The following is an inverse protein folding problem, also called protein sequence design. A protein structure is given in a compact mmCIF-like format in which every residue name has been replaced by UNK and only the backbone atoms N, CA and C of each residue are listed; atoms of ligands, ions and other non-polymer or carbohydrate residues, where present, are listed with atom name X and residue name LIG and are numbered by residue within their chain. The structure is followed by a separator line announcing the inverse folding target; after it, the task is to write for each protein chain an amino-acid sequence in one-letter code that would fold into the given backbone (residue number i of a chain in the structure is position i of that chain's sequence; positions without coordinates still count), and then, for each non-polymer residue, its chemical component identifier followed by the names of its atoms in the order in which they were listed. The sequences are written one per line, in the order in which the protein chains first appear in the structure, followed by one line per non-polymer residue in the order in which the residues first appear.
data_IF_330387944922
#
_entry.id   IF_330387944922
#
_cell.length_a   1.000
_cell.length_b   1.000
_cell.length_c   1.000
_cell.angle_alpha   90.00
_cell.angle_beta   90.00
_cell.angle_gamma   90.00
#
_symmetry.space_group_name_H-M   'P 1'
#
loop_
_entity.id
_entity.type
_entity.pdbx_description
1 polymer ?
#
# COMPACT_ATOMS: atom_id res chain seq x y z
N UNK A 1 -21.16 15.92 7.22
CA UNK A 1 -20.44 15.08 6.32
C UNK A 1 -20.44 13.37 6.83
N UNK A 2 -20.53 12.60 5.70
CA UNK A 2 -20.50 11.47 5.37
C UNK A 2 -19.52 10.92 4.51
N UNK A 3 -18.61 10.05 4.75
CA UNK A 3 -17.62 8.98 3.89
C UNK A 3 -17.96 7.78 4.06
N UNK A 4 -17.80 6.99 2.86
CA UNK A 4 -18.06 5.50 2.54
C UNK A 4 -16.95 5.26 1.56
N UNK A 5 -16.71 3.91 1.87
CA UNK A 5 -15.89 3.42 0.81
C UNK A 5 -16.07 1.78 0.81
N UNK A 6 -16.11 1.49 -0.45
CA UNK A 6 -16.47 0.02 -0.55
C UNK A 6 -15.66 -0.33 -1.77
N UNK A 7 -14.84 -1.35 -1.52
CA UNK A 7 -13.76 -1.59 -2.17
C UNK A 7 -12.29 -2.50 -1.75
N UNK A 8 -11.49 -2.58 -2.41
CA UNK A 8 -10.18 -3.45 -1.75
C UNK A 8 -9.07 -2.91 -1.70
N UNK A 9 -8.72 -2.67 -0.20
CA UNK A 9 -7.00 -2.31 0.36
C UNK A 9 -6.22 -3.73 -0.05
N UNK A 10 -5.07 -3.55 -0.66
CA UNK A 10 -4.13 -4.02 0.14
C UNK A 10 -2.89 -3.89 0.35
N UNK A 11 -2.33 -4.86 1.24
CA UNK A 11 -1.05 -4.54 2.50
C UNK A 11 -0.18 -5.09 1.89
N UNK A 12 0.59 -4.42 0.63
CA UNK A 12 1.73 -4.50 0.02
C UNK A 12 2.80 -5.24 0.92
N UNK A 13 2.78 -4.26 2.59
CA UNK A 13 3.99 -4.89 2.98
C UNK A 13 4.12 -7.10 3.63
N UNK A 14 2.53 -7.05 4.04
CA UNK A 14 1.89 -8.31 4.45
C UNK A 14 1.97 -9.30 2.90
N UNK A 15 1.90 -9.03 2.28
CA UNK A 15 1.55 -9.52 0.67
C UNK A 15 3.22 -10.10 0.15
N UNK A 16 4.63 -8.81 0.27
CA UNK A 16 5.87 -9.43 -0.08
C UNK A 16 6.09 -10.27 1.28
N UNK A 17 5.75 -10.00 2.41
CA UNK A 17 6.57 -10.68 3.52
C UNK A 17 6.17 -12.18 3.47
N UNK A 18 4.51 -12.72 3.40
CA UNK A 18 4.28 -14.06 2.94
C UNK A 18 4.90 -14.59 1.99
N UNK A 19 5.08 -14.10 0.86
CA UNK A 19 5.97 -14.27 -0.07
C UNK A 19 7.71 -14.88 0.20
N UNK A 20 8.07 -13.84 0.97
CA UNK A 20 9.39 -13.79 1.62
C UNK A 20 9.86 -15.06 2.95
N UNK A 21 8.39 -15.55 3.42
CA UNK A 21 8.27 -16.57 4.66
C UNK A 21 8.32 -17.86 3.83
N UNK A 22 7.69 -17.70 2.69
CA UNK A 22 7.54 -18.97 2.04
C UNK A 22 8.33 -19.62 1.27
N UNK A 23 9.36 -18.69 0.81
CA UNK A 23 10.91 -19.02 0.31
C UNK A 23 12.01 -19.18 1.48
N UNK A 24 12.34 -20.68 1.23
CA UNK A 24 13.34 -20.91 2.27
C UNK A 24 15.21 -20.45 1.79
N UNK A 25 15.84 -19.78 2.90
CA UNK A 25 16.95 -19.88 2.15
C UNK A 25 17.91 -20.73 1.57
N UNK A 26 17.79 -21.21 0.20
CA UNK A 26 18.32 -22.08 -0.34
C UNK A 26 19.85 -21.97 -1.08
N UNK A 27 20.94 -22.45 -0.25
CA UNK A 27 22.31 -22.67 -0.70
C UNK A 27 22.27 -22.83 -2.83
N UNK A 28 22.91 -21.32 -2.48
CA UNK A 28 23.26 -21.14 -4.08
C UNK A 28 24.90 -21.19 -4.26
N UNK A 29 25.54 -21.72 -5.36
CA UNK A 29 27.12 -21.09 -4.89
C UNK A 29 27.60 -20.23 -6.46
N UNK A 30 27.80 -19.02 -5.76
CA UNK A 30 28.33 -17.98 -6.50
C UNK A 30 29.64 -18.04 -6.49
N UNK A 31 30.15 -18.17 -8.03
CA UNK A 31 31.55 -17.91 -8.43
C UNK A 31 31.52 -16.86 -9.16
N UNK A 32 32.70 -15.72 -9.13
CA UNK A 32 33.10 -14.57 -10.57
C UNK A 32 34.08 -15.36 -11.08
N UNK A 33 34.60 -14.82 -12.40
CA UNK A 33 35.87 -14.68 -13.10
C UNK A 33 36.69 -13.82 -12.81
N UNK A 34 37.78 -13.30 -13.36
CA UNK A 34 38.58 -11.58 -13.50
C UNK A 34 37.57 -10.11 -13.75
N UNK A 35 36.52 -10.72 -14.80
CA UNK A 35 35.79 -9.36 -14.78
C UNK A 35 34.20 -9.75 -13.81
N UNK A 36 34.48 -10.24 -12.89
CA UNK A 36 33.11 -10.08 -12.11
C UNK A 36 32.04 -11.07 -12.52
N UNK A 37 32.54 -11.54 -13.94
CA UNK A 37 31.19 -12.27 -14.81
C UNK A 37 31.02 -13.30 -14.27
N UNK A 38 29.49 -14.08 -13.94
CA UNK A 38 29.04 -15.12 -12.83
C UNK A 38 29.78 -16.32 -14.06
N UNK A 39 30.42 -17.21 -13.26
CA UNK A 39 30.99 -18.52 -14.11
C UNK A 39 30.42 -19.79 -13.11
N UNK A 40 30.44 -20.96 -13.92
CA UNK A 40 30.13 -22.13 -13.17
C UNK A 40 31.49 -22.86 -12.01
N UNK A 41 31.08 -22.41 -10.98
CA UNK A 41 31.80 -22.96 -9.77
C UNK A 41 32.62 -24.32 -9.45
N UNK A 42 33.37 -25.06 -9.18
CA UNK A 42 34.27 -26.12 -9.58
C UNK A 42 33.54 -27.02 -7.80
N UNK A 43 33.51 -28.22 -7.96
CA UNK A 43 33.26 -28.99 -6.81
C UNK A 43 34.09 -28.39 -5.39
N UNK A 44 35.58 -28.11 -5.77
CA UNK A 44 35.87 -27.52 -4.47
C UNK A 44 35.32 -26.07 -3.77
N UNK A 45 35.39 -24.87 -4.50
CA UNK A 45 34.60 -23.98 -4.08
C UNK A 45 33.24 -23.97 -3.99
N UNK A 46 32.32 -25.13 -4.25
CA UNK A 46 30.89 -25.32 -4.29
C UNK A 46 30.67 -26.43 -2.29
N UNK A 47 31.94 -26.49 -2.04
CA UNK A 47 32.10 -27.74 -1.25
C UNK A 47 32.80 -26.13 -0.08
N UNK A 48 33.64 -25.55 -0.24
CA UNK A 48 33.70 -24.63 0.20
C UNK A 48 32.72 -23.61 0.79
N UNK A 49 32.43 -23.22 -0.02
CA UNK A 49 31.03 -22.08 -0.10
C UNK A 49 29.65 -22.88 1.26
N UNK A 50 29.51 -23.83 0.61
CA UNK A 50 28.67 -24.92 1.66
C UNK A 50 28.80 -25.28 2.96
N UNK A 51 30.69 -25.17 3.00
CA UNK A 51 30.53 -25.34 4.82
C UNK A 51 30.97 -24.19 5.24
N UNK A 52 30.95 -22.61 4.46
CA UNK A 52 30.72 -21.32 5.38
C UNK A 52 29.39 -21.43 5.59
N UNK A 53 28.94 -22.16 4.79
CA UNK A 53 27.06 -21.63 4.31
C UNK A 53 26.23 -22.54 5.58
N UNK A 54 26.75 -23.65 5.83
CA UNK A 54 26.48 -24.01 7.21
C UNK A 54 26.88 -23.67 8.57
N UNK A 55 28.52 -23.24 8.07
CA UNK A 55 28.74 -22.94 9.52
C UNK A 55 27.87 -21.71 10.23
N UNK A 56 27.67 -21.08 9.03
CA UNK A 56 27.05 -19.52 9.44
C UNK A 56 24.95 -19.81 9.65
N UNK A 57 25.03 -21.02 9.68
CA UNK A 57 23.36 -21.06 9.66
C UNK A 57 22.89 -20.91 11.31
N UNK A 58 23.30 -20.51 11.76
CA UNK A 58 22.80 -20.63 13.48
C UNK A 58 22.67 -18.92 13.38
N UNK A 59 23.40 -18.10 12.76
CA UNK A 59 23.79 -16.46 12.54
C UNK A 59 22.93 -16.30 11.59
N UNK A 60 22.66 -16.80 10.55
CA UNK A 60 21.32 -16.72 9.80
C UNK A 60 20.06 -16.84 10.28
N UNK A 61 20.16 -17.41 11.43
CA UNK A 61 18.82 -18.22 11.81
C UNK A 61 18.57 -16.97 12.97
N UNK A 62 19.15 -16.27 13.41
CA UNK A 62 19.62 -15.18 14.40
C UNK A 62 18.99 -14.06 13.84
N UNK A 63 19.61 -13.56 12.55
CA UNK A 63 19.70 -12.60 11.79
C UNK A 63 18.09 -12.74 11.39
N UNK A 64 17.53 -13.40 11.05
CA UNK A 64 16.02 -13.79 10.49
C UNK A 64 14.90 -13.77 11.57
N UNK A 65 15.18 -14.18 12.72
CA UNK A 65 14.28 -13.98 14.09
C UNK A 65 14.36 -12.89 14.14
N UNK A 66 15.53 -11.64 14.72
CA UNK A 66 15.21 -10.22 15.04
C UNK A 66 14.45 -9.20 13.88
N UNK A 67 15.18 -9.54 12.67
CA UNK A 67 14.29 -9.01 11.35
C UNK A 67 12.56 -8.88 11.20
N UNK A 68 12.80 -10.61 11.03
CA UNK A 68 10.76 -10.77 11.83
C UNK A 68 10.37 -10.00 13.11
N UNK A 69 11.20 -9.91 14.11
CA UNK A 69 10.58 -8.79 15.25
C UNK A 69 10.60 -6.99 15.33
N UNK A 70 11.42 -6.73 14.65
CA UNK A 70 11.55 -5.71 13.87
C UNK A 70 10.53 -5.18 12.85
N UNK A 71 10.24 -6.15 11.78
CA UNK A 71 9.01 -5.75 11.36
C UNK A 71 7.44 -5.99 11.46
N UNK A 72 7.77 -7.08 12.40
CA UNK A 72 6.50 -7.32 13.12
C UNK A 72 5.86 -6.15 14.42
N UNK A 73 7.15 -5.36 14.17
CA UNK A 73 6.94 -4.12 15.81
C UNK A 73 6.53 -2.39 14.52
N UNK A 74 6.68 -2.97 13.48
CA UNK A 74 6.84 -2.43 12.23
C UNK A 74 5.01 -2.37 11.61
N UNK A 75 4.92 -3.39 11.39
CA UNK A 75 3.47 -3.69 10.95
C UNK A 75 2.83 -3.68 12.40
N UNK A 76 2.50 -2.70 13.65
CA UNK A 76 1.73 -2.60 14.49
C UNK A 76 1.58 -4.06 15.55
N UNK A 77 2.48 -5.09 15.51
CA UNK A 77 2.62 -6.42 16.16
C UNK A 77 1.77 -7.57 15.34
N UNK A 78 1.71 -7.43 14.17
CA UNK A 78 1.05 -8.56 13.33
C UNK A 78 2.11 -9.05 12.81
N UNK A 79 2.04 -10.62 13.02
CA UNK A 79 2.95 -11.90 12.59
C UNK A 79 2.93 -12.06 11.00
N UNK A 80 3.28 -11.90 10.07
CA UNK A 80 2.79 -12.14 9.13
C UNK A 80 3.56 -13.45 7.95
N UNK A 81 3.99 -14.17 9.02
CA UNK A 81 4.31 -15.74 8.44
C UNK A 81 2.75 -16.52 9.24
N UNK A 82 2.18 -16.18 10.03
CA UNK A 82 1.16 -16.49 10.98
C UNK A 82 -0.22 -16.36 10.03
N UNK A 83 -0.74 -17.73 9.50
CA UNK A 83 -1.58 -17.72 8.69
C UNK A 83 -3.10 -16.83 9.06
N UNK A 84 -3.75 -17.08 10.63
CA UNK A 84 -4.52 -16.13 10.90
C UNK A 84 -3.99 -14.43 11.34
N UNK A 85 -3.03 -14.42 11.15
CA UNK A 85 -2.35 -12.99 11.69
C UNK A 85 -3.29 -12.02 10.17
N UNK A 86 -3.39 -12.21 9.43
CA UNK A 86 -4.69 -11.27 8.78
C UNK A 86 -6.09 -11.36 9.33
N UNK A 87 -6.46 -12.45 9.61
CA UNK A 87 -8.03 -12.67 10.12
C UNK A 87 -7.54 -11.38 11.59
N UNK A 88 -6.99 -11.88 12.39
CA UNK A 88 -6.55 -10.99 13.45
C UNK A 88 -6.62 -9.85 13.37
N UNK A 89 -5.84 -9.05 12.18
CA UNK A 89 -5.86 -7.84 11.55
C UNK A 89 -7.17 -7.17 11.25
N UNK A 90 -8.08 -7.55 10.45
CA UNK A 90 -9.03 -8.03 9.87
C UNK A 90 -10.25 -7.62 11.27
N UNK A 91 -10.43 -8.19 12.28
CA UNK A 91 -10.72 -7.97 13.29
C UNK A 91 -10.20 -6.87 14.40
N UNK A 92 -9.08 -6.49 14.13
CA UNK A 92 -8.19 -5.49 14.55
C UNK A 92 -8.98 -3.79 14.02
N UNK A 93 -9.48 -4.47 12.68
CA UNK A 93 -9.75 -3.11 11.64
C UNK A 93 -11.27 -2.39 12.17
N UNK A 94 -12.05 -3.63 12.49
CA UNK A 94 -13.78 -3.91 12.92
C UNK A 94 -14.07 -2.85 13.86
N UNK A 95 -12.87 -2.96 14.71
CA UNK A 95 -12.93 -2.26 16.21
C UNK A 95 -12.63 -1.08 16.02
N UNK A 96 -12.12 -0.33 15.10
CA UNK A 96 -12.44 1.25 14.63
C UNK A 96 -13.37 1.39 14.28
N UNK A 97 -14.05 2.81 14.61
CA UNK A 97 -15.49 3.31 14.21
C UNK A 97 -15.30 3.40 12.89
N UNK A 98 -16.30 2.88 11.87
CA UNK A 98 -16.66 3.09 10.75
C UNK A 98 -15.73 1.78 9.67
N UNK A 99 -15.38 1.01 10.38
CA UNK A 99 -14.99 -0.28 10.13
C UNK A 99 -16.44 -1.30 9.67
N UNK A 100 -17.25 -1.10 9.20
CA UNK A 100 -18.20 -1.93 9.44
C UNK A 100 -18.15 -3.73 8.74
N UNK A 101 -17.00 -3.67 8.04
CA UNK A 101 -16.88 -5.07 7.38
C UNK A 101 -15.69 -5.07 7.04
N UNK A 102 -14.54 -6.15 6.92
CA UNK A 102 -13.42 -6.53 6.72
C UNK A 102 -13.34 -7.55 6.54
N UNK A 103 -13.19 -8.20 4.99
CA UNK A 103 -12.72 -9.64 4.99
C UNK A 103 -11.47 -9.62 4.14
N UNK A 104 -10.48 -11.26 4.83
CA UNK A 104 -9.37 -11.04 4.15
C UNK A 104 -9.27 -12.13 3.02
N UNK A 105 -8.59 -11.58 1.59
CA UNK A 105 -8.95 -12.33 0.82
C UNK A 105 -7.86 -13.12 0.02
N UNK A 106 -7.12 -12.77 0.79
CA UNK A 106 -5.36 -13.43 1.05
C UNK A 106 -4.61 -12.21 0.37
N UNK A 107 -2.98 -12.64 0.11
CA UNK A 107 -2.19 -11.90 -0.99
C UNK A 107 -1.91 -10.63 -0.06
N UNK A 108 -2.31 -10.28 1.27
CA UNK A 108 -2.36 -9.48 1.73
C UNK A 108 -3.65 -8.28 1.22
N UNK A 109 -4.61 -8.99 0.76
CA UNK A 109 -5.90 -8.17 0.09
C UNK A 109 -6.25 -8.03 0.97
N UNK A 110 -7.45 -7.05 1.34
CA UNK A 110 -8.44 -6.55 2.13
C UNK A 110 -10.17 -6.57 0.96
N UNK A 111 -10.94 -6.75 1.41
CA UNK A 111 -12.58 -6.77 1.05
C UNK A 111 -12.97 -5.63 2.27
N UNK A 112 -12.94 -4.33 1.71
CA UNK A 112 -13.85 -3.42 2.95
C UNK A 112 -15.03 -2.83 3.01
N UNK A 113 -16.11 -2.71 3.78
CA UNK A 113 -16.85 -1.90 3.77
C UNK A 113 -16.68 -1.21 5.26
N UNK A 114 -16.25 0.61 4.30
CA UNK A 114 -15.84 1.51 5.45
C UNK A 114 -17.56 2.67 5.61
N UNK A 115 -17.97 3.05 6.84
CA UNK A 115 -18.74 4.34 6.41
C UNK A 115 -18.51 4.94 7.73
N UNK A 116 -18.41 6.40 7.78
CA UNK A 116 -18.68 7.31 8.90
C UNK A 116 -19.19 8.56 8.62
N UNK A 117 -20.46 9.03 9.69
CA UNK A 117 -20.89 10.09 9.46
C UNK A 117 -20.80 10.76 10.75
N UNK A 118 -20.74 12.21 10.48
CA UNK A 118 -20.73 13.54 11.40
C UNK A 118 -20.48 14.52 11.09
N UNK A 119 -20.14 15.55 11.46
CA UNK A 119 -19.81 17.08 11.61
C UNK A 119 -18.32 16.94 11.59
N UNK A 120 -18.15 17.84 10.28
CA UNK A 120 -16.34 17.83 9.95
C UNK A 120 -15.97 19.09 10.72
N UNK A 121 -15.19 18.32 12.57
CA UNK A 121 -14.25 19.21 13.13
C UNK A 121 -13.16 19.78 12.92
N UNK A 122 -12.58 18.19 12.22
CA UNK A 122 -11.10 19.05 12.28
C UNK A 122 -11.13 17.36 11.23
N UNK A 123 -9.64 17.92 10.61
CA UNK A 123 -9.35 16.98 8.68
C UNK A 123 -9.63 15.32 9.36
N UNK A 124 -9.76 15.44 7.92
CA UNK A 124 -10.14 13.88 8.03
C UNK A 124 -9.28 13.35 6.88
N UNK A 125 -8.85 12.11 7.39
CA UNK A 125 -8.04 11.43 6.25
C UNK A 125 -8.16 9.63 5.97
N UNK A 126 -8.49 9.10 4.98
CA UNK A 126 -8.75 7.36 4.97
C UNK A 126 -7.58 6.86 4.01
N UNK A 127 -6.97 5.77 4.56
CA UNK A 127 -7.76 4.81 5.71
C UNK A 127 -6.50 5.73 6.79
N UNK A 128 -7.62 5.56 8.28
CA UNK A 128 -5.94 5.43 8.76
C UNK A 128 -6.65 4.53 10.14
N UNK A 129 -5.24 3.65 10.20
CA UNK A 129 -4.99 2.55 11.04
C UNK A 129 -4.52 2.32 12.02
N UNK A 130 -5.11 1.78 13.39
CA UNK A 130 -4.32 2.13 15.13
C UNK A 130 -2.81 1.12 15.06
N UNK A 131 -1.95 2.11 15.23
CA UNK A 131 -0.59 1.41 15.67
C UNK A 131 -0.14 1.28 13.88
N UNK A 132 -0.62 2.09 12.83
CA UNK A 132 0.29 1.80 11.55
C UNK A 132 0.27 3.14 11.36
N UNK A 133 1.67 3.96 11.20
CA UNK A 133 1.83 5.21 11.28
C UNK A 133 2.78 5.75 9.78
N UNK A 134 2.81 4.91 9.22
CA UNK A 134 3.60 5.03 7.32
C UNK A 134 2.31 4.25 6.73
N UNK A 135 1.23 4.72 6.85
CA UNK A 135 0.08 3.86 5.63
C UNK A 135 -0.12 5.46 4.63
N UNK A 136 -0.35 5.12 3.48
CA UNK A 136 -1.02 5.62 2.42
C UNK A 136 -2.56 6.00 2.47
N UNK A 137 -2.86 7.30 2.85
CA UNK A 137 -3.92 7.82 2.88
C UNK A 137 -4.23 8.13 1.13
N UNK A 138 -5.60 7.25 1.22
CA UNK A 138 -6.35 7.29 -0.28
C UNK A 138 -6.70 8.39 -0.33
N UNK A 139 -7.50 9.37 0.48
CA UNK A 139 -8.12 10.01 0.87
C UNK A 139 -8.11 11.01 1.80
N UNK A 140 -7.76 12.62 2.12
CA UNK A 140 -7.84 13.56 2.57
C UNK A 140 -8.92 14.72 2.58
N UNK A 141 -8.90 15.39 3.64
CA UNK A 141 -10.04 16.25 3.61
C UNK A 141 -9.75 17.33 4.74
N UNK A 142 -9.00 17.97 4.11
CA UNK A 142 -8.65 19.65 5.01
C UNK A 142 -9.72 20.68 4.98
N UNK A 143 -9.88 20.83 6.64
CA UNK A 143 -10.59 22.16 6.88
C UNK A 143 -9.52 23.60 6.37
N UNK A 144 -10.51 24.56 5.77
CA UNK A 144 -9.84 25.92 5.82
C UNK A 144 -10.41 27.01 6.21
N UNK A 145 -9.77 27.67 6.92
CA UNK A 145 -10.29 29.00 7.29
C UNK A 145 -11.44 29.49 6.15
N UNK A 146 -12.51 30.72 6.81
CA UNK A 146 -13.57 30.87 6.09
C UNK A 146 -14.53 29.96 5.29
N UNK A 147 -14.66 29.04 6.09
CA UNK A 147 -15.71 27.56 5.60
C UNK A 147 -15.57 26.99 4.90
N UNK A 148 -13.93 26.87 4.13
CA UNK A 148 -13.75 25.66 3.17
C UNK A 148 -13.12 24.61 3.30
N UNK A 149 -13.12 23.37 2.50
CA UNK A 149 -13.27 22.38 2.67
C UNK A 149 -12.17 21.71 0.88
N UNK A 150 -10.83 21.15 1.65
CA UNK A 150 -10.25 21.01 -0.05
C UNK A 150 -10.36 19.25 0.40
N UNK A 151 -10.74 18.76 -0.57
CA UNK A 151 -10.55 17.50 -0.62
C UNK A 151 -9.39 17.20 -1.95
N UNK A 152 -8.71 15.85 -0.89
CA UNK A 152 -7.73 15.09 -2.36
C UNK A 152 -7.90 13.97 -2.11
N UNK A 153 -7.65 13.65 -3.02
CA UNK A 153 -7.99 11.39 -2.73
C UNK A 153 -6.69 10.97 -3.48
N UNK A 154 -5.59 10.71 -3.61
CA UNK A 154 -4.25 10.96 -3.36
C UNK A 154 -4.19 9.04 -3.97
N UNK A 155 -5.00 8.41 -3.31
CA UNK A 155 -4.45 6.70 -3.45
C UNK A 155 -5.73 6.15 -5.04
N UNK A 156 -6.07 7.50 -5.56
CA UNK A 156 -6.82 6.70 -6.65
C UNK A 156 -6.09 7.30 -8.54
N UNK A 157 -4.81 7.87 -8.06
CA UNK A 157 -3.62 8.13 -8.77
C UNK A 157 -2.95 7.07 -9.52
N UNK A 158 -2.79 6.64 -10.71
CA UNK A 158 -1.68 5.58 -10.86
C UNK A 158 -0.14 6.11 -10.41
N UNK A 159 0.42 7.02 -10.40
CA UNK A 159 1.17 7.24 -9.94
C UNK A 159 0.81 7.71 -8.68
N UNK A 160 0.37 7.16 -7.28
CA UNK A 160 0.32 7.30 -6.48
C UNK A 160 0.33 8.46 -5.23
N UNK A 161 -0.29 9.38 -5.54
CA UNK A 161 -0.21 10.96 -5.35
C UNK A 161 0.15 11.61 -4.15
N UNK A 162 1.73 11.54 -4.22
CA UNK A 162 2.69 12.21 -3.40
C UNK A 162 3.09 11.28 -2.07
N UNK A 163 3.52 9.75 -2.38
CA UNK A 163 4.38 9.45 -1.73
C UNK A 163 5.99 9.12 -2.07
N UNK A 164 6.59 9.93 -1.18
CA UNK A 164 8.21 10.24 -1.68
C UNK A 164 8.70 8.32 -1.75
N UNK A 165 8.06 7.41 -0.67
CA UNK A 165 8.51 6.39 -0.65
C UNK A 165 8.47 5.73 -2.22
N UNK A 166 7.34 5.75 -2.60
CA UNK A 166 6.12 5.29 -4.06
C UNK A 166 7.42 5.59 -5.04
N UNK A 167 7.65 6.80 -5.34
CA UNK A 167 8.74 7.65 -6.05
C UNK A 167 10.00 7.39 -6.16
N UNK A 168 10.26 6.50 -4.56
CA UNK A 168 11.86 5.69 -4.57
C UNK A 168 11.51 4.28 -5.28
N UNK A 169 10.85 4.02 -4.61
CA UNK A 169 10.71 2.73 -5.48
C UNK A 169 10.44 2.35 -6.91
N UNK A 170 9.38 3.28 -7.41
CA UNK A 170 9.44 3.41 -8.75
C UNK A 170 11.09 3.80 -9.20
N UNK A 171 11.78 4.49 -8.84
CA UNK A 171 13.09 4.88 -9.06
C UNK A 171 13.86 3.70 -8.62
N UNK A 172 13.86 2.97 -8.05
CA UNK A 172 14.80 1.63 -7.44
C UNK A 172 14.31 0.66 -8.95
N UNK A 173 13.39 0.38 -8.71
CA UNK A 173 12.79 -0.47 -10.27
C UNK A 173 12.51 -0.10 -11.59
N UNK A 174 13.01 1.43 -11.64
CA UNK A 174 13.64 1.82 -12.73
C UNK A 174 15.26 2.06 -13.05
N UNK A 175 15.95 1.65 -11.77
CA UNK A 175 17.34 0.94 -11.69
C UNK A 175 17.52 -0.18 -12.21
N UNK A 176 16.79 -1.29 -11.55
CA UNK A 176 16.54 -2.71 -11.24
C UNK A 176 16.46 -3.19 -12.72
N UNK A 177 15.29 -2.33 -13.45
CA UNK A 177 15.34 -2.54 -14.93
C UNK A 177 16.07 -2.21 -15.99
N UNK A 178 17.29 -1.35 -15.28
CA UNK A 178 18.81 -1.19 -16.35
C UNK A 178 19.58 -1.89 -15.84
N UNK A 179 19.71 -2.91 -15.08
CA UNK A 179 20.71 -4.01 -14.24
C UNK A 179 19.35 -5.65 -14.88
N UNK A 180 20.03 -6.03 -16.16
CA UNK A 180 19.48 -7.43 -16.38
C UNK A 180 19.40 -8.44 -15.40
N UNK A 181 19.74 -8.62 -14.12
CA UNK A 181 19.87 -9.68 -13.53
C UNK A 181 19.04 -9.92 -12.00
N UNK A 182 18.10 -9.80 -12.14
CA UNK A 182 17.17 -10.18 -11.44
C UNK A 182 15.82 -11.10 -11.63
N UNK A 183 16.11 -12.00 -12.59
CA UNK A 183 14.80 -12.92 -12.48
C UNK A 183 14.94 -13.45 -11.61
N UNK A 184 13.62 -13.70 -10.48
CA UNK A 184 13.10 -14.28 -9.92
C UNK A 184 12.16 -13.80 -8.40
N UNK A 185 12.00 -12.08 -8.56
CA UNK A 185 10.87 -11.71 -7.93
C UNK A 185 9.81 -11.08 -8.75
N UNK A 186 9.13 -11.28 -9.10
CA UNK A 186 7.43 -11.12 -9.72
C UNK A 186 7.16 -10.45 -8.64
N UNK A 187 7.05 -8.71 -8.54
CA UNK A 187 6.19 -8.10 -8.03
C UNK A 187 4.95 -8.44 -8.20
N UNK A 188 4.65 -8.87 -6.05
CA UNK A 188 3.54 -9.35 -5.62
C UNK A 188 2.37 -8.36 -6.66
N UNK A 189 1.44 -9.19 -7.40
CA UNK A 189 0.58 -8.34 -7.74
C UNK A 189 0.13 -7.11 -7.44
N UNK A 190 0.46 -6.08 -7.64
CA UNK A 190 -0.21 -4.88 -7.55
C UNK A 190 -1.73 -4.28 -7.66
N UNK A 191 -2.59 -4.54 -6.64
CA UNK A 191 -4.14 -4.09 -6.64
C UNK A 191 -4.38 -2.60 -7.59
N UNK A 192 -4.90 -2.49 -8.79
CA UNK A 192 -4.46 -1.50 -9.43
C UNK A 192 -6.42 -0.90 -9.24
N UNK A 193 -6.38 -0.01 -8.28
CA UNK A 193 -7.96 0.73 -8.14
C UNK A 193 -8.56 1.18 -9.43
N UNK A 194 -9.71 0.53 -9.68
CA UNK A 194 -10.61 0.55 -10.35
C UNK A 194 -12.21 0.99 -9.59
N UNK A 195 -13.00 1.54 -9.94
CA UNK A 195 -14.26 2.34 -10.12
C UNK A 195 -14.20 3.80 -10.08
N UNK A 196 -15.04 4.05 -9.01
CA UNK A 196 -15.32 5.88 -9.05
C UNK A 196 -15.38 6.42 -7.57
N UNK A 197 -15.08 7.36 -7.48
CA UNK A 197 -14.49 8.96 -6.78
C UNK A 197 -15.91 9.69 -6.73
N UNK A 198 -16.47 10.07 -5.62
CA UNK A 198 -17.83 10.67 -6.06
C UNK A 198 -17.56 11.81 -4.69
N UNK A 199 -17.86 13.16 -5.00
CA UNK A 199 -18.33 14.22 -3.61
C UNK A 199 -19.61 14.53 -4.41
N UNK A 200 -20.33 14.45 -3.60
CA UNK A 200 -21.66 15.02 -3.19
C UNK A 200 -21.77 16.47 -2.51
N UNK A 201 -22.08 17.31 -2.89
CA UNK A 201 -22.44 18.80 -1.84
C UNK A 201 -23.47 19.63 -2.18
N UNK A 202 -23.62 20.34 -1.05
CA UNK A 202 -24.50 21.56 -1.37
C UNK A 202 -24.20 22.68 -1.02
N UNK A 203 -22.67 22.92 -0.97
CA UNK A 203 -21.88 24.17 -1.10
C UNK A 203 -21.51 24.24 -2.36
N UNK A 204 -20.68 25.49 -2.58
CA UNK A 204 -20.15 26.02 -3.64
C UNK A 204 -18.99 25.78 -4.51
N UNK A 205 -19.06 24.80 -5.52
CA UNK A 205 -17.26 23.94 -5.81
C UNK A 205 -16.84 25.85 -6.93
N UNK A 206 -15.23 25.68 -5.74
CA UNK A 206 -14.56 26.83 -6.46
C UNK A 206 -13.33 26.32 -7.24
N UNK A 207 -12.79 24.67 -7.27
CA UNK A 207 -12.00 24.48 -7.76
C UNK A 207 -12.35 22.66 -7.71
N UNK A 208 -12.04 22.02 -9.06
CA UNK A 208 -12.19 20.55 -9.61
C UNK A 208 -11.15 20.00 -10.33
N UNK A 209 -11.09 19.42 -10.59
CA UNK A 209 -10.70 18.00 -11.92
C UNK A 209 -11.48 17.25 -12.62
N UNK A 210 -12.50 17.69 -12.36
CA UNK A 210 -13.13 16.34 -13.28
C UNK A 210 -13.31 17.00 -14.61
N UNK A 211 -13.48 15.69 -15.54
CA UNK A 211 -13.76 16.12 -17.00
C UNK A 211 -15.15 16.85 -17.47
N UNK A 212 -15.92 16.35 -16.68
CA UNK A 212 -17.47 17.14 -16.82
C UNK A 212 -17.91 17.90 -15.92
N UNK A 213 -16.68 18.38 -14.92
CA UNK A 213 -17.56 19.32 -14.09
C UNK A 213 -18.89 18.98 -12.87
N UNK A 214 -19.66 20.33 -12.54
CA UNK A 214 -19.95 19.65 -11.48
C UNK A 214 -21.64 19.17 -12.16
N UNK A 215 -22.35 17.87 -11.96
CA UNK A 215 -23.42 17.92 -12.23
C UNK A 215 -24.71 18.20 -11.32
N UNK A 216 -25.96 18.27 -11.48
CA UNK A 216 -26.85 18.85 -10.66
C UNK A 216 -27.73 17.21 -9.48
N UNK A 217 -27.24 17.19 -8.49
CA UNK A 217 -27.39 15.78 -7.21
C UNK A 217 -28.93 16.13 -6.61
N UNK A 218 -29.53 15.76 -6.08
CA UNK A 218 -31.04 15.22 -5.15
C UNK A 218 -30.43 16.23 -4.08
N UNK A 219 -29.09 16.29 -3.48
CA UNK A 219 -28.42 17.16 -2.31
C UNK A 219 -27.56 18.25 -3.04
N UNK A 220 -27.89 18.81 -4.13
CA UNK A 220 -26.96 20.23 -4.72
C UNK A 220 -25.89 19.62 -5.79
N UNK A 221 -24.62 19.33 -5.83
CA UNK A 221 -23.92 18.60 -6.71
C UNK A 221 -23.58 17.67 -6.44
N UNK A 222 -22.88 17.16 -7.37
CA UNK A 222 -21.75 15.64 -7.49
C UNK A 222 -20.92 16.15 -8.49
N UNK A 223 -19.76 16.09 -7.97
CA UNK A 223 -18.57 15.74 -8.56
C UNK A 223 -18.51 14.04 -8.73
N UNK A 224 -17.72 13.60 -9.78
CA UNK A 224 -17.82 12.06 -10.48
C UNK A 224 -16.62 12.00 -11.61
N UNK A 225 -15.37 11.34 -10.86
CA UNK A 225 -14.46 10.87 -11.49
C UNK A 225 -14.26 8.95 -11.74
N UNK A 226 -13.85 8.80 -12.68
CA UNK A 226 -13.93 7.45 -13.24
C UNK A 226 -12.62 6.80 -12.80
N UNK A 227 -12.00 5.78 -11.84
CA UNK A 227 -10.46 5.50 -11.44
C UNK A 227 -10.95 4.55 -12.29
N UNK A 228 -9.16 4.40 -13.06
CA UNK A 228 -8.81 3.40 -13.81
C UNK A 228 -7.28 2.99 -13.58
N UNK A 229 -6.33 2.08 -13.70
CA UNK A 229 -5.04 2.42 -14.28
C UNK A 229 -4.56 3.45 -15.11
N UNK A 230 -5.45 4.28 -16.13
CA UNK A 230 -4.81 5.41 -16.61
C UNK A 230 -5.11 6.56 -16.04
N UNK A 231 -5.89 6.90 -14.85
CA UNK A 231 -5.99 7.62 -14.00
C UNK A 231 -4.09 8.40 -13.89
N UNK A 232 -3.82 9.51 -14.16
CA UNK A 232 -3.37 10.26 -14.13
C UNK A 232 -3.17 11.29 -13.08
N UNK A 233 -4.08 11.79 -13.29
CA UNK A 233 -4.18 13.00 -11.65
C UNK A 233 -5.29 12.83 -10.85
N UNK A 234 -4.73 12.24 -9.76
CA UNK A 234 -6.14 12.43 -8.13
C UNK A 234 -6.86 13.05 -8.32
N UNK A 235 -8.22 12.79 -7.93
CA UNK A 235 -9.65 13.59 -8.00
C UNK A 235 -8.65 15.06 -6.87
N UNK A 236 -9.34 15.40 -7.08
CA UNK A 236 -8.98 16.79 -6.13
C UNK A 236 -10.37 17.82 -6.11
N UNK A 237 -10.96 18.79 -5.14
CA UNK A 237 -12.08 18.89 -5.35
C UNK A 237 -11.64 20.52 -4.55
N UNK A 238 -11.58 21.89 -3.97
CA UNK A 238 -11.86 23.00 -3.31
C UNK A 238 -14.24 23.34 -2.74
N UNK A 239 -13.92 23.69 -2.09
CA UNK A 239 -15.72 23.38 -1.52
C UNK A 239 -15.53 24.68 -1.11
N UNK A 240 -16.87 25.66 -0.69
CA UNK A 240 -16.88 26.56 0.54
C UNK A 240 -18.33 26.67 0.50
N UNK A 241 -18.48 26.65 1.85
CA UNK A 241 -19.65 26.41 2.90
C UNK A 241 -19.77 27.70 3.48
N UNK A 242 -21.15 28.59 3.36
CA UNK A 242 -21.43 30.04 3.62
C UNK A 242 -22.45 30.38 4.50
#
# INVERSE_FOLDING_TARGET
FTYSYDGEIQMLALSKLAQMADKPEEFEAECYDEEFDERECTLAEVNEQRAEWDAEASARAAKQREEAEEMKAFLGGVDPSNPEAAQELAAKLERQRGWEQVTYMGDGLFDVDFRISGQLTHDFAFPVIEKMQMGNMFVTVILRDGGQVRVDAPGFAAQGGGNPMQGMMAGMAGLAQMSEENEGEEPGKIVVPEGTFTIVTDGRILANNTDEGPQADARGQALVWNISPRTEQAPTALIAFD
#
